data_IF_161966923569
#
_entry.id   IF_161966923569
#
_cell.length_a   1.000
_cell.length_b   1.000
_cell.length_c   1.000
_cell.angle_alpha   90.00
_cell.angle_beta   90.00
_cell.angle_gamma   90.00
#
_symmetry.space_group_name_H-M   'P 1'
#
loop_
_entity.id
_entity.type
_entity.pdbx_description
1 polymer ?
#
# COMPACT_ATOMS: atom_id res chain seq x y z
N UNK A 1 -67.45 64.65 9.04
CA UNK A 1 -66.85 63.61 7.66
C UNK A 1 -65.73 63.11 8.62
N UNK A 2 -65.67 61.79 9.03
CA UNK A 2 -64.51 61.37 9.75
C UNK A 2 -63.76 60.60 8.20
N UNK A 3 -62.45 60.73 8.19
CA UNK A 3 -61.96 59.87 6.88
C UNK A 3 -61.14 58.72 7.72
N UNK A 4 -61.25 57.65 7.18
CA UNK A 4 -60.61 56.60 7.79
C UNK A 4 -59.26 56.15 7.12
N UNK A 5 -58.68 55.77 7.78
CA UNK A 5 -57.21 55.37 7.80
C UNK A 5 -56.75 54.19 7.28
N UNK A 6 -56.70 53.59 5.88
CA UNK A 6 -56.30 52.34 5.50
C UNK A 6 -54.39 51.90 5.87
N UNK A 7 -54.66 51.55 6.88
CA UNK A 7 -52.76 50.52 6.84
C UNK A 7 -52.57 49.86 5.95
N UNK A 8 -52.44 49.28 5.03
CA UNK A 8 -51.16 48.41 3.80
C UNK A 8 -50.69 47.45 4.39
N UNK A 9 -50.59 46.68 4.63
CA UNK A 9 -49.14 45.57 5.61
C UNK A 9 -48.84 44.57 4.40
N UNK A 10 -47.68 45.00 3.94
CA UNK A 10 -46.92 43.88 3.01
C UNK A 10 -46.25 43.24 3.91
N UNK A 11 -46.18 41.87 3.66
CA UNK A 11 -45.93 40.83 4.09
C UNK A 11 -44.72 40.38 3.29
N UNK A 12 -43.50 40.52 3.39
CA UNK A 12 -42.51 40.19 2.96
C UNK A 12 -42.33 38.68 3.29
N UNK A 13 -42.32 37.83 2.23
CA UNK A 13 -42.12 36.17 2.67
C UNK A 13 -40.79 36.16 1.92
N UNK A 14 -39.76 35.81 3.08
CA UNK A 14 -38.51 35.69 2.55
C UNK A 14 -38.35 34.88 2.04
N UNK A 15 -37.43 34.42 0.87
CA UNK A 15 -37.38 32.69 -0.12
C UNK A 15 -35.58 32.56 0.81
N UNK A 16 -36.53 30.89 1.64
CA UNK A 16 -35.27 30.55 2.31
C UNK A 16 -34.50 29.57 0.56
N UNK A 17 -33.34 29.96 0.56
CA UNK A 17 -32.55 29.10 -0.50
C UNK A 17 -32.04 28.30 0.36
N UNK A 18 -32.56 26.77 0.79
CA UNK A 18 -31.89 25.77 1.13
C UNK A 18 -30.76 24.97 0.16
N UNK A 19 -29.72 25.41 -0.42
CA UNK A 19 -28.83 25.18 -1.01
C UNK A 19 -28.62 23.49 -0.20
N UNK A 20 -28.76 22.42 -0.92
CA UNK A 20 -28.79 20.82 -0.93
C UNK A 20 -27.51 21.02 -1.21
N UNK A 21 -26.54 20.57 -0.02
CA UNK A 21 -25.47 20.27 -0.47
C UNK A 21 -25.46 18.63 -1.06
N UNK A 22 -25.23 18.32 -2.11
CA UNK A 22 -24.96 16.97 -2.72
C UNK A 22 -23.73 16.50 -1.91
N UNK A 23 -24.91 15.19 -1.25
CA UNK A 23 -23.80 13.89 -0.52
C UNK A 23 -23.09 13.20 -1.13
N UNK A 24 -22.05 13.95 -1.99
CA UNK A 24 -20.91 13.02 -2.16
C UNK A 24 -21.02 11.81 -1.62
N UNK A 25 -21.27 10.29 -1.75
CA UNK A 25 -21.19 9.47 -1.17
C UNK A 25 -19.46 9.22 -1.55
N UNK A 26 -19.11 9.16 -0.62
CA UNK A 26 -17.54 8.67 -0.30
C UNK A 26 -17.01 7.68 -1.69
N UNK A 27 -16.41 7.73 -1.92
CA UNK A 27 -15.69 7.07 -2.94
C UNK A 27 -15.11 5.55 -1.95
N UNK A 28 -15.46 4.23 -2.43
CA UNK A 28 -15.18 3.02 -1.42
C UNK A 28 -14.09 2.80 -2.24
N UNK A 29 -12.96 3.60 -1.04
CA UNK A 29 -11.37 3.21 -1.67
C UNK A 29 -11.29 1.86 -0.79
N UNK A 30 -11.05 0.20 -1.93
CA UNK A 30 -10.41 -0.44 -1.34
C UNK A 30 -9.59 -0.55 -0.45
N UNK A 31 -9.77 -0.66 0.86
CA UNK A 31 -8.73 -1.04 2.03
C UNK A 31 -8.23 -2.09 2.39
N UNK A 32 -6.96 -2.32 2.47
CA UNK A 32 -6.25 -3.11 2.81
C UNK A 32 -5.19 -3.27 4.19
N UNK A 33 -5.78 -4.05 5.18
CA UNK A 33 -4.97 -3.78 6.33
C UNK A 33 -3.61 -4.67 5.99
N UNK A 34 -2.37 -3.56 5.77
CA UNK A 34 -1.37 -3.90 5.29
C UNK A 34 -0.55 -5.22 6.85
N UNK A 35 -0.44 -4.68 7.36
CA UNK A 35 -0.06 -5.59 8.76
C UNK A 35 -0.56 -7.00 8.65
N UNK A 36 -1.77 -7.03 8.61
CA UNK A 36 -2.83 -8.50 7.97
C UNK A 36 -2.49 -9.36 6.83
N UNK A 37 -1.91 -7.89 6.13
CA UNK A 37 -1.49 -8.70 4.70
C UNK A 37 0.32 -9.64 5.01
N UNK A 38 0.80 -8.58 5.69
CA UNK A 38 1.97 -9.36 5.47
C UNK A 38 2.04 -10.28 6.85
N UNK A 39 1.51 -10.51 7.32
CA UNK A 39 1.37 -11.67 8.32
C UNK A 39 0.69 -12.73 7.55
N UNK A 40 -0.30 -12.69 6.68
CA UNK A 40 -0.91 -13.67 5.72
C UNK A 40 -0.16 -14.42 4.78
N UNK A 41 0.39 -13.50 4.13
CA UNK A 41 1.95 -14.07 3.29
C UNK A 41 3.53 -14.45 3.53
N UNK A 42 3.71 -13.88 5.05
CA UNK A 42 4.52 -14.67 5.68
C UNK A 42 3.99 -16.27 6.09
N UNK A 43 2.83 -16.26 6.60
CA UNK A 43 2.23 -17.43 7.27
C UNK A 43 1.96 -18.32 6.52
N UNK A 44 1.53 -18.25 4.96
CA UNK A 44 1.20 -19.00 4.12
C UNK A 44 2.55 -19.75 3.61
N UNK A 45 3.57 -19.22 3.01
CA UNK A 45 4.88 -19.71 2.84
C UNK A 45 5.69 -20.66 4.15
N UNK A 46 5.49 -20.15 5.14
CA UNK A 46 6.00 -20.71 6.41
C UNK A 46 5.51 -21.81 6.15
N UNK A 47 3.80 -22.13 6.59
CA UNK A 47 3.46 -23.41 6.35
C UNK A 47 3.52 -24.45 5.31
N UNK A 48 3.38 -23.75 4.26
CA UNK A 48 3.70 -24.75 2.72
C UNK A 48 5.19 -24.74 2.91
N UNK A 49 6.35 -23.90 3.27
CA UNK A 49 7.77 -24.70 3.54
C UNK A 49 7.64 -25.98 4.86
N UNK A 50 7.03 -25.86 5.55
CA UNK A 50 6.92 -26.48 6.71
C UNK A 50 6.17 -27.73 6.31
N UNK A 51 5.28 -27.98 5.79
CA UNK A 51 4.48 -29.19 5.37
C UNK A 51 5.30 -29.76 4.39
N UNK A 52 6.14 -28.75 3.42
CA UNK A 52 6.57 -29.67 2.46
C UNK A 52 7.74 -30.08 2.84
N UNK A 53 8.84 -29.73 4.05
CA UNK A 53 10.13 -30.30 4.45
C UNK A 53 9.57 -31.79 5.36
N UNK A 54 8.36 -31.73 5.88
CA UNK A 54 8.02 -32.89 6.77
C UNK A 54 7.03 -33.68 5.99
N UNK A 55 6.67 -33.76 4.73
CA UNK A 55 6.25 -35.10 4.22
C UNK A 55 6.86 -35.28 3.04
N UNK A 56 8.65 -34.89 2.71
CA UNK A 56 9.08 -35.07 1.76
C UNK A 56 8.55 -34.73 0.66
N UNK A 57 7.10 -34.45 0.21
CA UNK A 57 6.47 -34.21 -0.90
C UNK A 57 5.98 -33.43 -0.93
N UNK A 58 5.96 -32.25 -1.54
CA UNK A 58 5.56 -30.89 -2.20
C UNK A 58 4.68 -31.47 -2.68
N UNK A 59 2.88 -30.58 -2.54
CA UNK A 59 1.86 -30.28 -2.60
C UNK A 59 1.76 -29.54 -3.62
N UNK A 60 1.89 -29.07 -4.65
CA UNK A 60 1.70 -28.07 -5.76
C UNK A 60 0.76 -27.44 -5.72
N UNK A 61 -0.45 -27.95 -5.49
CA UNK A 61 -2.24 -27.09 -5.54
C UNK A 61 -1.95 -26.42 -4.48
N UNK A 62 -0.99 -26.52 -3.46
CA UNK A 62 -1.01 -25.67 -1.77
C UNK A 62 -0.01 -24.67 -1.69
N UNK A 63 0.53 -24.46 -3.34
CA UNK A 63 1.68 -23.28 -3.34
C UNK A 63 0.94 -21.63 -2.86
N UNK A 64 1.71 -21.09 -1.98
CA UNK A 64 1.17 -20.12 -1.55
C UNK A 64 1.01 -18.78 -3.13
N UNK A 65 -0.10 -18.10 -3.00
CA UNK A 65 -0.57 -17.00 -3.66
C UNK A 65 0.67 -15.94 -3.36
N UNK A 66 1.31 -15.51 -4.57
CA UNK A 66 2.54 -14.08 -4.55
C UNK A 66 1.36 -12.67 -4.92
N UNK A 67 1.31 -12.11 -3.85
CA UNK A 67 -0.14 -10.86 -3.75
C UNK A 67 0.64 -9.63 -3.78
N UNK A 68 0.62 -8.60 -4.05
CA UNK A 68 1.17 -7.09 -3.69
C UNK A 68 0.59 -6.51 -2.76
N UNK A 69 0.77 -5.65 -1.56
CA UNK A 69 0.05 -5.17 -0.64
C UNK A 69 0.14 -3.77 -1.23
N UNK A 70 0.91 -3.01 -1.73
CA UNK A 70 0.96 -1.89 -2.22
C UNK A 70 1.14 -1.57 -3.90
N UNK A 71 1.76 -2.23 -4.85
CA UNK A 71 1.92 -2.16 -6.16
C UNK A 71 0.65 -2.95 -6.77
N UNK A 72 -0.58 -1.81 -6.73
CA UNK A 72 -1.89 -2.49 -7.55
C UNK A 72 -2.01 -1.42 -8.27
N UNK A 73 -3.07 -1.33 -9.32
CA UNK A 73 -3.20 -0.40 -10.29
C UNK A 73 -4.64 0.23 -9.44
N UNK A 74 -4.85 1.24 -9.80
CA UNK A 74 -6.13 2.55 -9.51
C UNK A 74 -5.80 3.12 -8.12
N UNK A 75 -7.03 3.22 -7.46
CA UNK A 75 -6.88 3.82 -5.99
C UNK A 75 -7.42 2.95 -5.01
N UNK A 76 -6.20 2.63 -4.11
CA UNK A 76 -6.26 1.95 -2.67
C UNK A 76 -5.85 2.76 -2.00
N UNK A 77 -6.45 1.95 -0.37
CA UNK A 77 -5.50 2.20 0.68
C UNK A 77 -4.98 1.45 1.37
N UNK A 78 -3.80 1.49 1.98
CA UNK A 78 -3.45 0.73 2.78
C UNK A 78 -2.91 1.26 4.46
N UNK A 79 -3.59 0.42 5.47
CA UNK A 79 -3.50 0.85 6.65
C UNK A 79 -2.94 -0.11 7.45
N UNK A 80 -0.95 0.29 8.19
CA UNK A 80 -0.30 0.07 8.64
C UNK A 80 -0.55 0.45 10.23
N UNK A 81 -0.44 0.14 11.40
CA UNK A 81 -0.72 0.19 12.86
C UNK A 81 -1.40 1.64 13.21
N UNK A 82 -2.86 1.64 12.65
CA UNK A 82 -3.23 2.95 12.71
C UNK A 82 -3.04 4.38 11.39
N UNK A 83 -1.75 3.94 10.50
CA UNK A 83 -1.18 4.79 9.83
C UNK A 83 -1.49 4.47 8.09
N UNK A 84 -2.91 5.51 7.62
CA UNK A 84 -3.13 5.10 6.27
C UNK A 84 -2.41 5.52 5.11
N UNK A 85 -1.71 4.87 4.26
CA UNK A 85 -1.64 5.34 3.18
C UNK A 85 -2.15 5.44 1.97
N UNK A 86 -2.32 6.29 1.47
CA UNK A 86 -3.40 6.30 -0.15
C UNK A 86 -2.72 6.20 -0.99
N UNK A 87 -3.31 5.49 -1.88
CA UNK A 87 -2.59 5.31 -3.27
C UNK A 87 -2.89 5.31 -4.55
N UNK A 88 -2.62 6.29 -5.52
CA UNK A 88 -3.34 6.28 -6.57
C UNK A 88 -2.27 5.72 -8.12
N UNK A 89 -2.07 4.99 -8.93
CA UNK A 89 -1.72 4.17 -10.01
C UNK A 89 -0.04 4.07 -9.50
N UNK A 90 -0.05 3.25 -8.49
CA UNK A 90 1.40 2.71 -7.69
C UNK A 90 2.25 4.08 -7.21
N UNK A 91 1.36 4.75 -6.70
CA UNK A 91 2.16 6.74 -6.47
C UNK A 91 1.57 6.74 -4.57
N UNK A 92 2.14 6.33 -3.66
CA UNK A 92 1.52 7.17 -2.75
C UNK A 92 0.91 8.52 -2.86
N UNK A 93 -0.13 9.13 -2.51
CA UNK A 93 -0.58 10.78 -2.73
C UNK A 93 -0.84 11.14 -1.55
N UNK A 94 -0.95 10.57 0.01
CA UNK A 94 -1.36 10.83 1.17
C UNK A 94 -0.86 9.72 2.06
N UNK A 95 -0.70 10.44 3.29
CA UNK A 95 -1.01 9.69 4.64
C UNK A 95 -0.84 10.38 5.39
N UNK A 96 -1.80 9.72 6.27
CA UNK A 96 -2.64 10.12 7.64
C UNK A 96 -3.73 11.05 6.77
N UNK A 97 -4.31 11.59 5.70
CA UNK A 97 -5.04 12.38 5.36
C UNK A 97 -3.88 13.77 5.27
N UNK A 98 -2.46 13.57 5.56
CA UNK A 98 -1.64 14.94 5.15
C UNK A 98 -1.30 14.82 3.95
N UNK A 99 -1.40 15.96 3.26
CA UNK A 99 -0.04 16.03 1.30
C UNK A 99 1.17 16.38 2.19
N UNK A 100 1.78 15.46 1.92
CA UNK A 100 3.48 15.72 2.01
C UNK A 100 3.10 16.66 0.53
N UNK A 101 5.09 16.67 0.50
CA UNK A 101 5.48 17.43 -0.93
C UNK A 101 5.79 16.43 -1.63
N UNK A 102 5.73 16.16 -3.06
CA UNK A 102 5.75 15.24 -4.09
C UNK A 102 7.37 14.59 -3.91
N UNK A 103 8.06 15.33 -3.60
CA UNK A 103 9.67 14.48 -3.34
C UNK A 103 9.18 13.51 -2.80
N UNK A 104 9.06 13.79 -0.83
CA UNK A 104 8.64 13.09 0.28
C UNK A 104 7.49 11.87 0.09
N UNK A 105 6.98 12.27 -1.13
CA UNK A 105 5.93 10.84 -1.25
C UNK A 105 6.58 10.23 -2.35
N UNK A 106 7.45 10.18 -2.97
CA UNK A 106 8.12 9.93 -3.64
C UNK A 106 8.67 9.13 -3.02
N UNK A 107 9.96 9.43 -2.51
CA UNK A 107 10.53 8.52 -1.71
C UNK A 107 9.46 7.82 -0.95
N UNK A 108 8.74 7.61 -0.29
CA UNK A 108 7.98 6.78 0.41
C UNK A 108 7.66 5.64 -0.66
N UNK A 109 7.20 6.23 -1.41
CA UNK A 109 6.65 5.16 -2.93
C UNK A 109 7.85 4.38 -3.31
N UNK A 110 8.66 4.80 -3.80
CA UNK A 110 10.06 4.23 -3.63
C UNK A 110 10.37 3.22 -2.96
N UNK A 111 10.47 3.35 -1.87
CA UNK A 111 10.83 2.43 -0.63
C UNK A 111 9.96 1.19 -0.36
N UNK A 112 8.54 1.78 -0.72
CA UNK A 112 6.85 0.54 -0.42
C UNK A 112 7.10 -0.18 -1.59
N UNK A 113 7.08 0.40 -2.70
CA UNK A 113 6.96 -0.57 -4.02
C UNK A 113 8.06 -1.14 -3.91
N UNK A 114 9.58 -0.98 -3.92
CA UNK A 114 10.71 -1.47 -3.88
C UNK A 114 10.55 -2.62 -3.00
N UNK A 115 10.21 -2.64 -1.99
CA UNK A 115 10.12 -3.72 -1.06
C UNK A 115 8.78 -4.69 -1.25
N UNK A 116 7.47 -4.02 -2.42
CA UNK A 116 6.51 -4.80 -2.19
C UNK A 116 6.67 -5.84 -3.75
N UNK A 117 7.57 -5.25 -4.49
CA UNK A 117 8.04 -5.87 -5.72
C UNK A 117 9.04 -6.96 -5.19
N UNK A 118 9.99 -6.61 -4.59
CA UNK A 118 11.34 -7.71 -4.09
C UNK A 118 10.59 -9.15 -3.37
N UNK A 119 9.30 -8.75 -2.69
CA UNK A 119 8.49 -10.01 -2.01
C UNK A 119 7.86 -10.60 -2.83
N UNK A 120 7.29 -9.63 -3.56
CA UNK A 120 6.35 -10.46 -4.90
C UNK A 120 6.83 -11.60 -5.97
N UNK A 121 8.32 -10.69 -6.24
CA UNK A 121 9.23 -11.49 -7.42
C UNK A 121 9.97 -12.47 -6.47
N UNK A 122 10.28 -12.80 -5.46
CA UNK A 122 11.00 -13.62 -4.95
C UNK A 122 9.92 -14.71 -4.30
N UNK A 123 8.68 -14.83 -4.03
CA UNK A 123 7.40 -15.79 -4.12
C UNK A 123 7.35 -16.56 -4.97
N UNK A 124 7.08 -15.81 -6.10
CA UNK A 124 7.10 -16.06 -7.72
C UNK A 124 8.23 -16.87 -8.20
N UNK A 125 9.95 -16.63 -7.71
CA UNK A 125 10.55 -17.58 -8.25
C UNK A 125 11.03 -18.91 -7.84
N UNK A 126 10.44 -19.16 -6.41
CA UNK A 126 10.61 -20.00 -5.09
C UNK A 126 9.14 -20.98 -5.79
N UNK A 127 7.89 -20.32 -6.12
CA UNK A 127 7.29 -21.29 -7.13
C UNK A 127 6.98 -22.16 -8.29
N UNK A 128 7.71 -21.12 -9.18
CA UNK A 128 8.61 -21.24 -10.24
C UNK A 128 9.17 -22.44 -9.98
N UNK A 129 10.35 -22.80 -8.91
CA UNK A 129 11.31 -23.53 -9.16
C UNK A 129 10.40 -24.93 -8.20
N UNK A 130 9.41 -24.56 -7.94
CA UNK A 130 8.55 -26.04 -7.20
C UNK A 130 7.98 -26.39 -8.45
N UNK A 131 7.59 -25.96 -9.75
CA UNK A 131 6.93 -26.46 -10.43
C UNK A 131 7.92 -26.61 -11.74
N UNK A 132 9.13 -26.85 -11.84
CA UNK A 132 10.38 -27.20 -12.46
C UNK A 132 10.17 -28.55 -12.74
N UNK A 133 10.42 -28.87 -13.57
CA UNK A 133 11.12 -30.89 -13.45
C UNK A 133 11.80 -30.70 -12.95
N UNK A 134 13.33 -30.24 -13.18
CA UNK A 134 14.64 -30.32 -12.17
C UNK A 134 14.35 -29.65 -11.10
N UNK A 135 14.25 -29.97 -10.29
CA UNK A 135 14.05 -28.33 -9.08
C UNK A 135 15.41 -28.42 -8.16
N UNK A 136 15.66 -27.24 -8.03
CA UNK A 136 17.22 -26.64 -7.12
C UNK A 136 16.39 -26.64 -5.77
N UNK A 137 16.55 -27.04 -4.45
CA UNK A 137 15.98 -26.86 -3.24
C UNK A 137 16.88 -25.59 -2.57
N UNK A 138 18.59 -25.47 -2.90
CA UNK A 138 19.03 -24.30 -3.09
C UNK A 138 18.56 -23.07 -3.37
N UNK A 139 17.90 -22.89 -4.78
CA UNK A 139 17.39 -22.26 -4.97
C UNK A 139 15.89 -21.33 -4.64
N UNK A 140 15.33 -22.81 -4.18
CA UNK A 140 13.86 -22.20 -3.44
C UNK A 140 14.32 -21.91 -2.05
N UNK A 141 15.60 -22.51 -1.27
CA UNK A 141 15.58 -21.58 0.41
C UNK A 141 16.37 -20.20 -0.09
N UNK A 142 16.63 -20.08 -1.01
CA UNK A 142 17.85 -18.69 -0.86
C UNK A 142 16.63 -17.91 -1.64
N UNK A 143 15.43 -17.86 -2.75
CA UNK A 143 14.12 -16.88 -2.85
C UNK A 143 13.00 -16.93 -1.63
N UNK A 144 13.10 -17.93 -0.70
CA UNK A 144 12.40 -17.84 0.08
C UNK A 144 13.26 -16.97 1.32
N UNK A 145 14.32 -16.92 1.76
CA UNK A 145 15.33 -16.61 2.60
C UNK A 145 15.09 -15.04 2.02
N UNK A 146 15.21 -13.93 0.74
CA UNK A 146 14.99 -12.84 -0.25
C UNK A 146 13.92 -12.53 0.25
N UNK A 147 12.39 -13.32 0.47
CA UNK A 147 11.37 -12.91 0.42
C UNK A 147 10.98 -12.63 1.64
N UNK A 148 11.06 -13.44 3.28
CA UNK A 148 11.00 -13.27 4.24
C UNK A 148 11.80 -12.33 4.49
N UNK A 149 13.16 -11.37 3.69
CA UNK A 149 13.57 -10.35 4.45
C UNK A 149 13.24 -8.89 3.49
N UNK A 150 12.64 -9.16 2.41
CA UNK A 150 11.87 -8.31 1.98
C UNK A 150 10.62 -8.08 2.85
N UNK A 151 9.68 -8.73 3.21
CA UNK A 151 8.36 -8.41 4.20
C UNK A 151 9.00 -8.21 5.89
N UNK A 152 10.38 -8.81 6.26
CA UNK A 152 10.60 -7.96 7.18
C UNK A 152 10.73 -6.23 7.31
N UNK A 153 11.81 -6.18 5.82
CA UNK A 153 12.44 -4.80 6.26
C UNK A 153 11.01 -3.96 5.14
N UNK A 154 10.16 -4.49 4.72
CA UNK A 154 8.74 -3.72 4.21
C UNK A 154 8.03 -3.67 5.71
N UNK A 155 7.83 -4.33 6.55
CA UNK A 155 7.15 -3.89 8.11
C UNK A 155 8.16 -3.29 8.62
N UNK A 156 9.47 -3.36 8.93
CA UNK A 156 10.08 -2.37 9.65
C UNK A 156 9.98 -1.02 8.78
N UNK A 157 10.06 -0.79 7.80
CA UNK A 157 9.92 0.53 6.83
C UNK A 157 8.79 0.87 7.08
N UNK A 158 7.59 0.06 7.14
CA UNK A 158 6.31 0.92 7.49
C UNK A 158 5.98 1.31 8.86
N UNK A 159 6.76 0.78 9.59
CA UNK A 159 6.29 1.25 11.31
C UNK A 159 7.55 2.70 11.20
N UNK A 160 8.42 2.70 10.57
CA UNK A 160 9.30 3.73 11.09
C UNK A 160 8.46 5.31 10.49
N UNK A 161 8.02 4.97 9.21
CA UNK A 161 7.25 6.08 8.22
C UNK A 161 6.08 6.31 9.34
N UNK A 162 5.67 5.25 10.25
CA UNK A 162 4.54 5.46 11.08
C UNK A 162 4.58 6.28 11.87
N UNK A 163 6.17 6.07 12.31
CA UNK A 163 6.67 6.52 13.86
C UNK A 163 6.77 8.10 13.67
N UNK A 164 6.75 8.18 11.83
CA UNK A 164 7.00 10.01 11.78
C UNK A 164 5.85 10.67 11.55
N UNK A 165 4.92 9.68 10.58
CA UNK A 165 3.72 10.53 10.44
C UNK A 165 2.83 10.58 11.24
N UNK A 166 2.93 11.21 12.19
CA UNK A 166 1.91 11.10 13.18
C UNK A 166 1.08 12.65 12.69
N UNK A 167 -0.23 12.30 13.14
CA UNK A 167 -1.07 13.30 13.34
C UNK A 167 -0.70 15.07 13.36
N UNK A 168 0.17 15.39 14.31
CA UNK A 168 0.40 16.51 14.43
C UNK A 168 1.92 17.09 14.17
N UNK A 169 2.28 16.06 13.13
CA UNK A 169 3.46 16.78 12.71
C UNK A 169 3.79 17.42 11.15
N UNK A 170 4.41 18.11 11.63
CA UNK A 170 4.77 19.41 10.52
C UNK A 170 5.00 18.49 9.36
N UNK A 171 4.91 19.04 8.13
CA UNK A 171 5.12 18.63 6.70
C UNK A 171 6.58 18.95 6.63
N UNK A 172 7.41 19.65 7.26
CA UNK A 172 8.74 19.96 7.39
C UNK A 172 9.21 18.50 8.26
N UNK A 173 9.24 18.48 9.39
CA UNK A 173 9.35 17.60 9.97
C UNK A 173 9.48 16.33 9.67
N UNK A 174 8.04 15.93 9.10
CA UNK A 174 7.80 14.79 8.00
C UNK A 174 8.82 14.46 6.94
N UNK A 175 9.13 15.65 6.02
CA UNK A 175 10.27 15.46 5.40
C UNK A 175 11.85 15.13 5.94
N UNK A 176 11.78 16.12 7.14
CA UNK A 176 13.41 15.88 7.68
C UNK A 176 13.83 14.22 8.58
N UNK A 177 12.18 13.79 8.62
CA UNK A 177 12.22 12.52 9.34
C UNK A 177 12.35 10.85 8.28
N UNK A 178 11.74 11.56 7.05
CA UNK A 178 11.84 10.24 6.02
C UNK A 178 13.28 10.60 5.09
N UNK A 179 13.67 11.84 5.05
CA UNK A 179 14.93 11.84 4.56
C UNK A 179 16.09 10.91 5.29
N UNK A 180 15.96 11.10 6.93
CA UNK A 180 16.95 10.34 7.67
C UNK A 180 16.58 8.94 7.61
N UNK A 181 15.52 7.84 6.79
CA UNK A 181 15.20 6.79 6.64
C UNK A 181 16.12 5.99 6.39
N UNK A 182 16.87 4.68 6.40
CA UNK A 182 18.04 4.10 6.31
C UNK A 182 17.05 3.63 5.04
N UNK A 183 18.00 3.12 3.68
CA UNK A 183 17.86 2.83 2.46
C UNK A 183 17.58 1.33 3.09
N UNK A 184 16.57 0.84 2.67
CA UNK A 184 16.43 -0.93 2.61
C UNK A 184 17.42 -1.75 2.18
N UNK A 185 18.00 -2.39 3.17
CA UNK A 185 19.51 -2.97 3.12
C UNK A 185 18.81 -4.60 2.60
N UNK A 186 18.52 -4.39 1.58
CA UNK A 186 18.03 -5.79 0.41
C UNK A 186 18.57 -5.69 -1.20
N UNK A 187 19.27 -6.54 -1.70
CA UNK A 187 19.94 -6.73 -3.12
C UNK A 187 19.00 -5.71 -3.89
N UNK A 188 18.98 -4.54 -4.85
CA UNK A 188 18.40 -3.97 -5.84
C UNK A 188 18.48 -4.42 -7.19
N UNK A 189 19.82 -4.79 -7.50
CA UNK A 189 19.79 -4.66 -9.11
C UNK A 189 19.02 -5.77 -9.46
N UNK A 190 18.54 -6.55 -8.82
CA UNK A 190 17.46 -7.55 -9.37
C UNK A 190 16.32 -7.01 -10.33
N UNK A 191 15.80 -5.27 -9.75
CA UNK A 191 14.96 -4.54 -9.78
C UNK A 191 15.09 -4.13 -11.40
N UNK A 192 16.46 -3.67 -11.46
CA UNK A 192 17.15 -2.82 -12.67
C UNK A 192 16.94 -3.65 -14.08
N UNK A 193 17.30 -5.09 -13.83
CA UNK A 193 17.24 -6.03 -14.41
C UNK A 193 16.12 -6.43 -15.04
N UNK A 194 15.35 -6.76 -14.37
CA UNK A 194 13.75 -7.20 -14.89
C UNK A 194 12.80 -6.48 -14.76
N UNK A 195 12.59 -5.54 -14.26
CA UNK A 195 11.76 -4.45 -14.00
C UNK A 195 11.68 -3.26 -15.04
N UNK A 196 12.57 -3.25 -15.70
CA UNK A 196 12.91 -2.26 -16.75
C UNK A 196 12.52 -3.36 -18.09
N UNK A 197 12.22 -3.98 -18.39
CA UNK A 197 11.88 -5.13 -19.12
C UNK A 197 10.98 -5.08 -19.54
N UNK A 198 9.97 -5.38 -18.51
CA UNK A 198 8.22 -5.23 -18.73
C UNK A 198 8.05 -4.31 -18.91
N UNK A 199 8.55 -2.78 -18.72
CA UNK A 199 7.58 -1.39 -18.72
C UNK A 199 8.48 -1.50 -20.21
N UNK A 200 9.22 -2.42 -21.12
CA UNK A 200 9.27 -2.11 -22.45
C UNK A 200 7.98 -2.99 -23.34
N UNK A 201 7.72 -4.06 -22.50
CA UNK A 201 6.72 -4.82 -23.44
C UNK A 201 5.03 -4.91 -23.51
N UNK A 202 4.91 -3.81 -22.43
CA UNK A 202 3.42 -2.91 -21.99
C UNK A 202 3.33 -1.67 -22.57
N UNK A 203 3.41 -1.61 -24.09
CA UNK A 203 2.94 -0.43 -24.73
C UNK A 203 1.99 -1.07 -26.16
#
# INVERSE_FOLDING_TARGET
>A
MKAILYILTIIVTGFNYSVLAQSVSPISIAQVNGTEAIAKLREARFTFNKASMSSRKTNLSSLPQSEYIFDKPGMHAVSFEGVKFVLKDQKVVSINGMTASDEVLAVITEKLLTLDRLQYFYSEKSNQEYLNAVKSNSYIFHADRLFFAALKILGTTVKDIAAIAKPEISTTQLALGIAKLPKPNIDQTIMLKDFQNNSIIAK
#
